data_IF_873414886280
#
_entry.id   IF_873414886280
#
_cell.length_a   1.000
_cell.length_b   1.000
_cell.length_c   1.000
_cell.angle_alpha   90.00
_cell.angle_beta   90.00
_cell.angle_gamma   90.00
#
_symmetry.space_group_name_H-M   'P 1'
#
loop_
_entity.id
_entity.type
_entity.pdbx_description
1 polymer ?
#
# COMPACT_ATOMS: atom_id res chain seq x y z
N UNK A 1 29.67 2.72 21.32
CA UNK A 1 28.93 2.49 20.05
C UNK A 1 28.08 1.57 20.14
N UNK A 2 26.54 1.94 20.03
CA UNK A 2 25.50 0.96 20.26
C UNK A 2 24.69 0.90 18.87
N UNK A 3 24.76 -0.39 18.23
CA UNK A 3 24.17 -0.43 17.24
C UNK A 3 22.28 -0.60 17.85
N UNK A 4 21.73 0.15 17.35
CA UNK A 4 19.88 0.22 17.37
C UNK A 4 19.34 -0.63 16.54
N UNK A 5 19.49 -2.17 17.08
CA UNK A 5 18.36 -3.10 16.04
C UNK A 5 17.33 -2.41 15.58
N UNK A 6 17.04 -1.97 14.60
CA UNK A 6 15.85 -1.90 13.07
C UNK A 6 14.96 -2.98 13.45
N UNK A 7 13.65 -2.27 13.83
CA UNK A 7 12.53 -3.71 14.58
C UNK A 7 12.04 -5.04 13.15
N UNK A 8 12.27 -6.03 13.93
CA UNK A 8 11.99 -7.13 13.02
C UNK A 8 10.39 -7.02 13.07
N UNK A 9 9.39 -6.49 13.72
CA UNK A 9 8.44 -6.24 14.06
C UNK A 9 7.41 -6.20 12.81
N UNK A 10 8.20 -5.16 12.07
CA UNK A 10 7.73 -4.39 10.53
C UNK A 10 7.15 -5.61 9.56
N UNK A 11 8.16 -6.68 9.65
CA UNK A 11 7.88 -7.32 8.48
C UNK A 11 6.90 -8.40 8.19
N UNK A 12 6.50 -8.51 9.87
CA UNK A 12 5.13 -10.09 10.50
C UNK A 12 3.86 -9.12 9.85
N UNK A 13 3.87 -8.02 9.25
CA UNK A 13 2.65 -7.74 8.15
C UNK A 13 3.06 -7.47 7.24
N UNK A 14 3.67 -7.72 6.59
CA UNK A 14 4.08 -7.58 5.10
C UNK A 14 3.28 -8.88 4.38
N UNK A 15 1.75 -8.77 3.91
CA UNK A 15 1.13 -9.84 3.15
C UNK A 15 2.26 -10.16 1.70
N UNK A 16 3.31 -9.30 1.48
CA UNK A 16 4.28 -9.93 0.42
C UNK A 16 4.33 -11.23 0.93
N UNK A 17 4.57 -11.71 2.35
CA UNK A 17 4.82 -13.21 2.57
C UNK A 17 4.25 -13.80 3.30
N UNK A 18 3.08 -13.60 3.40
CA UNK A 18 1.38 -13.57 4.03
C UNK A 18 0.80 -14.65 3.25
N UNK A 19 1.06 -15.99 3.02
CA UNK A 19 0.20 -16.80 1.90
C UNK A 19 -0.69 -17.11 2.97
N UNK A 20 -1.91 -17.44 2.36
CA UNK A 20 -3.39 -18.17 3.34
C UNK A 20 -3.44 -19.06 3.66
N UNK A 21 -2.79 -19.95 3.97
CA UNK A 21 -2.72 -21.67 4.03
C UNK A 21 -1.25 -21.81 5.14
N UNK A 22 -1.60 -21.93 6.44
CA UNK A 22 -1.21 -22.73 7.34
C UNK A 22 -2.64 -22.01 8.21
N UNK A 23 -3.44 -23.60 7.92
CA UNK A 23 -4.50 -24.17 8.62
C UNK A 23 -3.59 -24.33 10.17
N UNK A 24 -4.40 -24.51 11.16
CA UNK A 24 -4.01 -24.32 12.31
C UNK A 24 -3.79 -25.86 12.19
N UNK A 25 -1.92 -25.97 12.48
CA UNK A 25 -1.65 -27.31 13.39
C UNK A 25 -1.01 -27.15 14.34
N UNK A 26 -1.97 -26.37 15.72
CA UNK A 26 -1.92 -26.35 16.96
C UNK A 26 -2.69 -27.54 17.71
N UNK A 27 -2.40 -28.92 17.64
CA UNK A 27 -2.64 -29.79 18.32
C UNK A 27 -1.46 -31.10 17.66
N UNK A 28 -0.81 -30.95 18.82
CA UNK A 28 -0.18 -32.30 19.31
C UNK A 28 0.46 -31.95 20.47
N UNK A 29 0.39 -32.05 21.83
CA UNK A 29 0.93 -32.06 23.03
C UNK A 29 1.47 -33.32 23.09
N UNK A 30 2.82 -33.74 22.76
CA UNK A 30 2.95 -35.03 23.61
C UNK A 30 3.78 -35.29 24.79
N UNK A 31 3.47 -35.30 25.70
CA UNK A 31 4.11 -35.30 26.90
C UNK A 31 4.90 -36.54 27.10
N UNK A 32 6.21 -36.25 26.97
CA UNK A 32 7.25 -37.46 27.17
C UNK A 32 8.51 -37.61 27.86
N UNK A 33 9.09 -38.18 28.82
CA UNK A 33 9.85 -38.08 29.56
C UNK A 33 11.44 -37.70 29.17
N UNK A 34 12.59 -37.05 30.17
CA UNK A 34 13.92 -36.61 29.75
C UNK A 34 14.35 -37.64 30.06
N UNK A 35 15.10 -38.24 28.96
CA UNK A 35 16.46 -38.16 28.79
C UNK A 35 17.53 -39.09 27.66
N UNK A 36 18.16 -38.02 26.96
CA UNK A 36 18.51 -38.77 25.77
C UNK A 36 17.89 -38.17 24.55
N UNK A 37 16.60 -37.80 24.27
CA UNK A 37 16.01 -36.98 22.58
C UNK A 37 17.45 -35.88 22.25
N UNK A 38 17.98 -36.19 20.83
CA UNK A 38 18.20 -35.01 20.45
C UNK A 38 17.78 -34.12 20.37
N UNK A 39 17.58 -32.92 20.74
CA UNK A 39 17.17 -31.42 20.21
C UNK A 39 16.73 -31.78 18.69
N UNK A 40 15.59 -31.25 18.13
CA UNK A 40 15.38 -31.17 16.80
C UNK A 40 16.32 -30.57 15.89
N UNK A 41 16.86 -29.24 16.46
CA UNK A 41 18.10 -28.51 15.89
C UNK A 41 19.26 -29.38 15.50
N UNK A 42 19.65 -30.59 16.63
CA UNK A 42 20.85 -31.14 16.39
C UNK A 42 20.46 -32.66 15.22
N UNK A 43 19.39 -32.60 15.33
CA UNK A 43 18.49 -33.44 14.59
C UNK A 43 18.71 -33.01 12.80
N UNK A 44 18.28 -31.59 12.66
CA UNK A 44 18.13 -30.48 11.48
C UNK A 44 19.82 -30.65 10.98
N UNK A 45 20.43 -30.17 11.88
CA UNK A 45 22.05 -30.41 11.62
C UNK A 45 23.08 -31.59 11.11
N UNK A 46 22.22 -32.48 11.14
CA UNK A 46 22.62 -33.64 11.02
C UNK A 46 22.21 -34.06 9.14
N UNK A 47 21.15 -33.56 8.49
CA UNK A 47 20.96 -33.32 7.49
C UNK A 47 21.64 -32.64 6.49
N UNK A 48 22.03 -33.34 5.35
CA UNK A 48 22.58 -33.12 4.20
C UNK A 48 22.67 -31.14 3.85
N UNK A 49 23.03 -30.50 3.55
CA UNK A 49 23.11 -29.12 3.31
C UNK A 49 21.62 -28.57 2.16
N UNK A 50 22.02 -29.16 1.72
CA UNK A 50 20.57 -29.39 0.65
C UNK A 50 18.79 -28.86 1.13
N UNK A 51 18.78 -30.36 2.06
CA UNK A 51 17.72 -30.27 3.00
C UNK A 51 17.62 -29.40 3.75
N UNK A 52 18.41 -29.15 4.51
CA UNK A 52 18.43 -27.94 5.52
C UNK A 52 18.25 -26.66 4.37
N UNK A 53 18.52 -26.28 3.75
CA UNK A 53 17.82 -25.44 2.66
C UNK A 53 16.49 -25.76 1.75
N UNK A 54 16.53 -26.64 1.46
CA UNK A 54 14.93 -26.98 1.09
C UNK A 54 13.98 -26.42 2.59
N UNK A 55 13.72 -27.00 3.33
CA UNK A 55 13.37 -26.55 4.85
C UNK A 55 13.29 -25.14 5.29
N UNK A 56 14.25 -24.49 5.05
CA UNK A 56 14.66 -23.06 5.25
C UNK A 56 13.62 -22.28 4.48
N UNK A 57 13.97 -22.60 2.91
CA UNK A 57 13.46 -22.56 2.13
C UNK A 57 11.57 -21.99 2.17
N UNK A 58 11.11 -23.22 2.22
CA UNK A 58 9.50 -22.91 2.93
C UNK A 58 9.03 -22.64 3.72
N UNK A 59 9.86 -21.73 4.96
CA UNK A 59 9.38 -21.14 6.03
C UNK A 59 9.06 -19.50 5.40
N UNK A 60 8.32 -18.64 6.02
CA UNK A 60 7.69 -17.48 5.62
C UNK A 60 9.47 -16.43 5.92
N UNK A 61 9.27 -15.21 5.42
CA UNK A 61 10.58 -14.17 6.39
C UNK A 61 10.27 -14.14 7.26
N UNK A 62 9.46 -14.19 7.79
CA UNK A 62 9.44 -13.65 8.88
C UNK A 62 9.87 -14.76 10.52
N UNK A 63 9.98 -16.02 9.71
CA UNK A 63 10.34 -17.00 10.50
C UNK A 63 11.40 -17.25 9.95
N UNK A 64 12.36 -17.00 9.31
CA UNK A 64 13.52 -17.17 8.58
C UNK A 64 14.31 -15.83 10.02
N UNK A 65 13.78 -14.58 9.30
CA UNK A 65 14.50 -13.97 10.60
C UNK A 65 14.25 -13.95 11.99
N UNK A 66 13.57 -15.31 12.56
CA UNK A 66 13.36 -16.00 14.11
C UNK A 66 13.99 -16.92 14.34
N UNK A 67 14.35 -17.55 13.22
CA UNK A 67 15.37 -18.43 13.35
C UNK A 67 16.66 -18.13 13.37
N UNK A 68 16.84 -16.68 12.29
CA UNK A 68 18.23 -16.41 12.60
C UNK A 68 18.66 -16.37 14.41
N UNK A 69 17.60 -15.61 15.14
CA UNK A 69 18.03 -15.17 15.93
C UNK A 69 18.09 -16.69 17.25
N UNK A 70 17.70 -17.86 17.10
CA UNK A 70 17.37 -19.03 18.24
C UNK A 70 18.77 -19.75 18.25
N UNK A 71 19.92 -19.94 17.26
CA UNK A 71 21.12 -20.38 17.43
C UNK A 71 21.99 -19.75 16.54
N UNK A 72 23.59 -19.94 17.04
CA UNK A 72 24.60 -19.12 16.42
C UNK A 72 24.55 -19.96 14.62
N UNK A 73 24.30 -21.58 14.80
CA UNK A 73 24.58 -22.44 13.60
C UNK A 73 23.21 -22.16 12.84
N UNK A 74 22.31 -21.67 13.12
CA UNK A 74 21.35 -21.12 12.18
C UNK A 74 21.66 -20.06 11.49
N UNK A 75 21.86 -18.92 12.23
CA UNK A 75 22.27 -17.75 11.95
C UNK A 75 23.89 -17.72 10.55
N UNK A 76 24.48 -18.95 11.11
CA UNK A 76 25.64 -19.36 9.97
C UNK A 76 25.12 -19.83 8.31
N UNK A 77 24.05 -20.71 8.89
CA UNK A 77 23.47 -21.47 7.54
C UNK A 77 22.51 -20.54 6.79
N UNK A 78 22.27 -19.22 7.42
CA UNK A 78 21.30 -18.34 6.71
C UNK A 78 22.24 -17.24 5.98
N UNK A 79 23.24 -16.53 6.93
CA UNK A 79 24.06 -15.90 6.12
C UNK A 79 24.99 -16.46 5.07
N UNK A 80 25.64 -17.56 5.32
CA UNK A 80 26.65 -18.67 4.42
C UNK A 80 25.57 -18.18 2.64
N UNK A 81 24.09 -18.52 2.97
CA UNK A 81 22.85 -19.32 1.61
C UNK A 81 22.09 -17.82 1.88
N UNK A 82 22.76 -16.59 2.14
CA UNK A 82 21.30 -16.21 2.22
C UNK A 82 20.60 -15.05 0.60
N UNK A 83 21.73 -15.45 -0.38
CA UNK A 83 21.18 -14.94 -1.47
C UNK A 83 20.18 -16.22 -2.51
N UNK A 84 20.54 -17.80 -2.07
CA UNK A 84 19.41 -18.70 -2.38
C UNK A 84 18.28 -18.34 -1.74
N UNK A 85 18.13 -18.43 -0.29
CA UNK A 85 17.22 -18.33 0.29
C UNK A 85 16.28 -16.98 -0.44
N UNK A 86 16.87 -15.83 -0.45
CA UNK A 86 16.70 -14.87 -1.21
C UNK A 86 15.80 -14.87 -2.24
N UNK A 87 16.51 -15.53 -3.05
CA UNK A 87 16.02 -15.49 -4.55
C UNK A 87 14.87 -16.32 -4.23
N UNK A 88 14.65 -17.57 -3.09
CA UNK A 88 13.72 -18.54 -3.32
C UNK A 88 12.30 -17.82 -2.79
N UNK A 89 12.73 -16.81 -2.16
CA UNK A 89 11.56 -16.05 -1.39
C UNK A 89 10.73 -15.33 -2.26
N UNK A 90 11.35 -14.47 -3.03
CA UNK A 90 11.16 -13.82 -4.03
C UNK A 90 10.12 -14.35 -5.30
N UNK A 91 10.91 -15.64 -5.58
CA UNK A 91 10.03 -16.75 -6.45
C UNK A 91 8.65 -16.90 -6.14
N UNK A 92 8.61 -17.44 -5.01
CA UNK A 92 7.62 -17.83 -4.26
C UNK A 92 6.37 -16.81 -4.06
N UNK A 93 6.85 -15.86 -3.14
CA UNK A 93 6.17 -14.91 -1.96
C UNK A 93 6.03 -13.89 -2.68
N UNK A 94 7.01 -13.05 -3.80
CA UNK A 94 7.02 -11.58 -4.05
C UNK A 94 6.39 -11.43 -5.74
N UNK A 95 5.16 -11.02 -6.86
CA UNK A 95 4.45 -10.90 -7.51
C UNK A 95 5.44 -9.93 -8.35
N UNK A 96 5.62 -10.82 -9.31
CA UNK A 96 7.05 -10.51 -10.72
C UNK A 96 6.66 -8.83 -10.70
N UNK A 97 5.73 -8.61 -10.92
CA UNK A 97 5.35 -6.44 -11.23
C UNK A 97 6.31 -5.79 -9.78
N UNK A 98 6.28 -6.58 -8.73
CA UNK A 98 6.74 -5.71 -7.67
C UNK A 98 8.08 -5.84 -8.08
N UNK A 99 9.32 -7.00 -8.51
CA UNK A 99 10.37 -7.02 -8.40
C UNK A 99 11.39 -6.42 -9.74
N UNK A 100 9.89 -6.16 -11.31
CA UNK A 100 10.18 -5.54 -12.10
C UNK A 100 10.26 -3.26 -11.60
N UNK A 101 9.14 -3.41 -10.63
CA UNK A 101 9.37 -1.83 -10.32
C UNK A 101 10.72 -1.89 -9.30
N UNK A 102 10.77 -2.37 -8.58
CA UNK A 102 11.95 -2.00 -7.24
C UNK A 102 13.20 -3.75 -7.76
N UNK A 103 13.86 -3.49 -8.93
CA UNK A 103 14.96 -4.21 -9.12
C UNK A 103 16.00 -4.83 -8.26
N UNK A 104 16.36 -5.47 -7.99
CA UNK A 104 17.62 -6.06 -6.99
C UNK A 104 19.17 -5.33 -7.60
N UNK A 105 19.62 -4.72 -6.89
CA UNK A 105 21.23 -4.34 -7.40
C UNK A 105 21.98 -5.25 -8.07
N UNK A 106 21.34 -6.47 -7.77
CA UNK A 106 22.23 -7.44 -8.25
C UNK A 106 21.50 -8.66 -8.52
N UNK A 107 20.78 -8.92 -9.91
CA UNK A 107 20.11 -9.63 -9.62
C UNK A 107 20.12 -11.50 -9.92
N UNK A 108 21.43 -11.85 -9.96
CA UNK A 108 21.73 -12.69 -9.42
C UNK A 108 22.17 -13.18 -7.96
N UNK A 109 22.04 -12.13 -7.12
CA UNK A 109 22.52 -12.18 -5.97
C UNK A 109 21.12 -11.60 -5.16
N UNK A 110 20.05 -11.33 -4.81
CA UNK A 110 19.47 -10.80 -3.63
C UNK A 110 19.85 -10.91 -2.75
N UNK A 111 19.17 -10.04 -1.91
CA UNK A 111 20.18 -9.96 -0.40
C UNK A 111 18.39 -9.96 0.38
N UNK A 112 18.63 -10.07 1.91
CA UNK A 112 17.57 -10.31 2.60
C UNK A 112 17.12 -8.39 3.03
N UNK A 113 18.40 -7.60 3.08
CA UNK A 113 18.41 -6.17 3.10
C UNK A 113 17.50 -5.70 1.67
N UNK A 114 17.38 -6.74 0.56
CA UNK A 114 16.71 -6.42 -0.86
C UNK A 114 15.28 -6.21 -0.27
N UNK A 115 15.02 -7.71 -0.17
CA UNK A 115 13.83 -7.86 0.61
C UNK A 115 12.99 -7.49 1.51
N UNK A 116 13.89 -7.01 2.68
CA UNK A 116 13.46 -6.28 4.20
C UNK A 116 12.97 -4.61 3.23
N UNK A 117 13.85 -4.02 2.38
CA UNK A 117 13.25 -2.76 1.71
C UNK A 117 12.43 -2.83 0.60
N UNK A 118 12.00 -3.73 -0.07
CA UNK A 118 10.96 -4.03 -0.69
C UNK A 118 9.52 -3.97 0.16
N UNK A 119 9.54 -5.19 0.96
CA UNK A 119 8.62 -5.41 2.25
C UNK A 119 8.37 -4.14 2.54
N UNK A 120 9.16 -2.86 3.56
CA UNK A 120 9.25 -1.95 3.98
C UNK A 120 8.10 -1.09 3.01
N UNK A 121 8.49 -0.63 1.76
CA UNK A 121 8.10 0.26 1.07
C UNK A 121 6.44 -0.16 0.62
N UNK A 122 5.88 -1.59 0.90
CA UNK A 122 4.51 -2.31 0.49
C UNK A 122 3.63 -2.18 1.39
N UNK A 123 4.45 -2.54 2.99
CA UNK A 123 3.51 -2.35 4.15
C UNK A 123 3.09 -0.59 3.88
N UNK A 124 3.83 0.13 3.50
CA UNK A 124 3.64 1.46 3.89
C UNK A 124 2.15 1.84 2.87
N UNK A 125 2.45 0.94 1.63
CA UNK A 125 1.91 1.27 0.45
C UNK A 125 0.68 0.77 1.23
N UNK A 126 0.33 -0.36 1.62
CA UNK A 126 -0.71 -1.27 2.20
C UNK A 126 -1.68 -0.48 3.21
N UNK A 127 -0.71 0.15 4.12
CA UNK A 127 -1.20 0.85 5.23
C UNK A 127 -1.41 2.07 4.56
N UNK A 128 -1.52 2.58 3.33
CA UNK A 128 -2.18 3.43 2.86
C UNK A 128 -3.00 3.43 2.58
N UNK A 129 -2.91 2.37 1.82
CA UNK A 129 -4.12 2.13 0.61
C UNK A 129 -5.48 1.53 1.91
N UNK A 130 -5.08 1.21 2.51
CA UNK A 130 -6.44 1.07 3.86
C UNK A 130 -6.98 1.78 4.33
N UNK A 131 -5.73 2.98 4.41
CA UNK A 131 -6.22 4.36 5.14
C UNK A 131 -7.49 5.67 4.24
N UNK A 132 -7.21 5.20 2.84
CA UNK A 132 -7.71 5.27 1.71
C UNK A 132 -8.73 5.26 1.50
N UNK A 133 -8.69 3.56 1.46
CA UNK A 133 -10.11 3.19 1.26
C UNK A 133 -11.15 3.06 2.59
N UNK A 134 -10.55 3.03 3.68
CA UNK A 134 -11.02 3.19 5.04
C UNK A 134 -11.93 4.91 4.76
N UNK A 135 -11.27 6.00 3.97
CA UNK A 135 -11.94 7.35 4.20
C UNK A 135 -12.69 6.85 3.17
N UNK A 136 -12.51 6.39 1.64
CA UNK A 136 -13.62 6.44 0.58
C UNK A 136 -14.82 5.65 0.85
N UNK A 137 -14.47 4.80 1.18
CA UNK A 137 -15.79 3.85 1.55
C UNK A 137 -16.76 4.91 2.63
N UNK A 138 -16.40 5.72 3.85
CA UNK A 138 -17.08 6.31 4.81
C UNK A 138 -17.51 7.96 3.78
N UNK A 139 -16.85 8.20 3.34
CA UNK A 139 -17.33 9.69 2.41
C UNK A 139 -18.01 9.46 1.30
N UNK A 140 -18.15 8.31 1.03
CA UNK A 140 -19.24 8.08 -0.21
C UNK A 140 -19.61 7.07 -0.30
N UNK A 141 -20.16 6.61 1.23
CA UNK A 141 -20.84 5.52 2.01
C UNK A 141 -22.80 5.80 1.13
N UNK A 142 -22.92 6.93 1.22
CA UNK A 142 -24.12 7.63 1.35
C UNK A 142 -24.87 6.84 -0.66
N UNK A 143 -23.62 7.68 -1.49
CA UNK A 143 -23.63 7.28 -2.72
C UNK A 143 -23.52 5.96 -3.82
N UNK A 144 -22.68 5.38 -2.81
CA UNK A 144 -22.01 4.21 -3.92
C UNK A 144 -22.49 3.14 -2.93
N UNK A 145 -22.37 2.84 -1.57
CA UNK A 145 -22.26 1.61 -0.69
C UNK A 145 -23.85 1.68 0.15
N UNK A 146 -24.81 2.37 -0.33
CA UNK A 146 -26.27 2.30 0.61
C UNK A 146 -27.19 1.25 0.55
N UNK A 147 -26.90 0.69 -0.96
CA UNK A 147 -26.91 -0.85 -1.18
C UNK A 147 -26.34 -2.29 -0.17
N UNK A 148 -26.00 -1.85 0.25
CA UNK A 148 -25.02 -3.49 1.03
C UNK A 148 -24.90 -2.72 2.32
N UNK A 149 -25.18 -4.23 2.87
CA UNK A 149 -24.77 -4.03 4.57
C UNK A 149 -24.01 -3.10 5.07
N UNK A 150 -23.18 -3.24 5.91
CA UNK A 150 -22.91 -2.85 7.24
C UNK A 150 -21.43 -3.62 7.47
N UNK A 151 -21.94 -4.93 7.23
CA UNK A 151 -20.89 -6.08 7.26
C UNK A 151 -20.30 -6.33 6.62
N UNK A 152 -20.26 -5.94 5.16
CA UNK A 152 -19.29 -5.81 4.24
C UNK A 152 -18.41 -4.92 4.00
N UNK A 153 -18.67 -4.11 4.96
CA UNK A 153 -17.30 -3.21 4.81
C UNK A 153 -15.76 -3.02 5.13
N UNK A 154 -16.10 -4.85 5.73
CA UNK A 154 -14.65 -4.79 5.76
C UNK A 154 -13.84 -5.53 4.70
N UNK A 155 -15.12 -6.01 3.85
CA UNK A 155 -14.63 -6.59 2.50
C UNK A 155 -14.17 -6.22 1.53
N UNK A 156 -14.94 -4.67 1.56
CA UNK A 156 -14.89 -3.45 0.21
C UNK A 156 -13.68 -2.82 0.54
N UNK A 157 -13.01 -2.43 1.89
CA UNK A 157 -11.78 -1.93 2.41
C UNK A 157 -10.97 -3.03 1.94
N UNK A 158 -11.07 -4.00 1.92
CA UNK A 158 -10.03 -5.19 1.70
C UNK A 158 -9.86 -5.16 0.08
N UNK A 159 -10.66 -5.01 -0.95
CA UNK A 159 -10.83 -5.44 -2.26
C UNK A 159 -10.15 -3.79 -2.52
N UNK A 160 -10.95 -2.84 -2.37
CA UNK A 160 -10.00 -1.51 -3.00
C UNK A 160 -8.75 -1.17 -2.10
N UNK A 161 -8.62 -1.56 -1.02
CA UNK A 161 -6.74 -1.92 -0.57
C UNK A 161 -6.13 -2.38 -1.41
N UNK A 162 -6.76 -3.93 -1.91
CA UNK A 162 -5.77 -4.78 -2.62
C UNK A 162 -5.06 -3.82 -4.53
N UNK A 163 -6.55 -3.26 -4.63
CA UNK A 163 -5.98 -2.62 -5.86
C UNK A 163 -5.56 -1.04 -5.89
N UNK A 164 -5.57 -0.54 -4.87
CA UNK A 164 -4.77 0.91 -4.71
C UNK A 164 -3.73 0.52 -4.65
N UNK A 165 -2.98 -0.33 -4.33
CA UNK A 165 -1.75 -0.95 -3.49
C UNK A 165 -0.84 -0.77 -4.79
N UNK A 166 -0.53 -1.23 -5.86
CA UNK A 166 0.55 -1.88 -6.78
C UNK A 166 0.53 -0.05 -7.39
N UNK A 167 -0.38 0.69 -7.22
CA UNK A 167 -0.51 1.79 -8.41
C UNK A 167 0.39 2.89 -6.98
N UNK A 168 -0.21 2.65 -5.73
CA UNK A 168 0.89 3.51 -4.76
C UNK A 168 1.75 3.16 -4.69
N UNK A 169 2.57 2.07 -4.78
CA UNK A 169 4.07 1.82 -5.44
C UNK A 169 4.18 2.36 -6.01
N UNK A 170 3.77 2.20 -7.37
CA UNK A 170 4.46 3.11 -9.01
C UNK A 170 4.19 4.84 -8.46
N UNK A 171 3.66 5.05 -7.27
CA UNK A 171 3.75 6.53 -7.41
C UNK A 171 4.98 6.99 -6.57
N UNK A 172 5.05 6.00 -5.27
CA UNK A 172 6.41 5.83 -4.48
C UNK A 172 7.94 5.84 -5.00
N UNK A 173 7.23 4.91 -6.23
CA UNK A 173 8.61 4.48 -6.94
C UNK A 173 9.09 5.63 -7.83
N UNK A 174 8.27 6.30 -8.47
CA UNK A 174 8.29 7.68 -8.96
C UNK A 174 8.84 8.91 -8.47
N UNK A 175 8.20 9.15 -7.07
CA UNK A 175 8.63 9.91 -6.28
C UNK A 175 10.32 9.54 -5.41
N UNK A 176 10.43 8.65 -5.46
CA UNK A 176 12.16 8.46 -5.30
C UNK A 176 13.22 8.38 -6.17
N UNK A 177 12.63 7.98 -7.89
CA UNK A 177 13.47 8.28 -8.63
C UNK A 177 13.20 9.95 -9.46
N UNK A 178 12.10 10.66 -8.81
CA UNK A 178 12.59 12.11 -9.31
C UNK A 178 13.43 12.38 -8.07
N UNK A 179 13.28 12.42 -6.62
CA UNK A 179 13.70 13.04 -5.76
C UNK A 179 15.47 12.97 -6.17
N UNK A 180 16.00 11.37 -6.70
CA UNK A 180 16.90 11.12 -6.63
C UNK A 180 17.85 11.79 -7.77
N UNK A 181 17.02 11.91 -8.95
CA UNK A 181 17.61 12.24 -10.07
C UNK A 181 17.66 13.75 -9.79
N UNK A 182 16.54 14.34 -9.69
CA UNK A 182 16.57 16.27 -9.50
C UNK A 182 17.61 16.11 -8.34
N UNK A 183 18.20 15.66 -7.71
CA UNK A 183 18.64 16.25 -6.22
C UNK A 183 20.41 15.79 -7.39
N UNK A 184 20.39 15.13 -7.80
CA UNK A 184 21.84 14.63 -8.80
C UNK A 184 22.09 15.61 -9.86
N UNK A 185 21.06 16.21 -10.74
CA UNK A 185 20.67 17.45 -11.59
C UNK A 185 21.20 18.36 -10.86
N UNK A 186 20.01 19.03 -9.91
CA UNK A 186 20.21 20.31 -9.06
C UNK A 186 22.39 20.38 -8.41
N UNK A 187 22.95 19.40 -8.27
CA UNK A 187 24.87 18.98 -7.91
C UNK A 187 25.53 19.64 -8.87
N UNK A 188 24.74 18.98 -10.41
CA UNK A 188 26.39 18.66 -11.54
C UNK A 188 25.49 20.09 -12.52
N UNK A 189 24.57 20.90 -12.47
CA UNK A 189 24.20 21.79 -13.85
C UNK A 189 23.32 22.83 -12.97
N UNK A 190 23.29 22.83 -11.25
CA UNK A 190 22.65 24.02 -10.50
C UNK A 190 21.10 23.79 -10.65
N UNK A 191 20.46 25.03 -10.43
CA UNK A 191 18.83 24.70 -10.24
C UNK A 191 18.33 24.61 -11.37
N UNK A 192 17.64 23.93 -11.53
CA UNK A 192 16.88 23.44 -13.13
C UNK A 192 15.30 24.43 -13.18
N UNK A 193 15.31 24.51 -14.61
CA UNK A 193 14.47 25.26 -14.58
C UNK A 193 13.04 24.56 -15.06
N UNK A 194 11.60 24.78 -14.40
CA UNK A 194 10.43 24.40 -14.39
C UNK A 194 10.07 23.32 -15.64
N UNK A 195 11.01 24.00 -17.11
CA UNK A 195 10.62 23.10 -18.09
C UNK A 195 11.81 21.42 -17.84
N UNK A 196 12.92 21.42 -17.62
CA UNK A 196 13.60 20.64 -17.11
C UNK A 196 13.02 19.75 -16.03
N UNK A 197 12.17 19.67 -15.18
CA UNK A 197 11.22 19.95 -14.29
C UNK A 197 10.48 18.50 -15.10
N UNK A 198 10.16 18.89 -15.80
CA UNK A 198 8.58 18.53 -16.69
C UNK A 198 9.61 17.14 -17.18
N UNK A 199 10.53 17.60 -18.07
CA UNK A 199 11.38 16.91 -19.11
C UNK A 199 11.76 15.53 -18.04
N UNK A 200 12.59 15.60 -17.37
CA UNK A 200 12.30 15.06 -16.19
C UNK A 200 11.76 13.73 -15.53
N UNK A 201 10.48 14.18 -15.59
CA UNK A 201 9.28 13.56 -15.28
C UNK A 201 8.81 12.86 -16.32
N UNK A 202 8.63 13.31 -17.58
CA UNK A 202 8.49 12.70 -18.73
C UNK A 202 9.28 11.41 -18.87
N UNK A 203 10.22 11.83 -18.77
CA UNK A 203 11.49 10.76 -18.72
C UNK A 203 11.58 9.75 -17.90
N UNK A 204 11.29 9.92 -16.89
CA UNK A 204 11.22 8.91 -15.82
C UNK A 204 10.18 7.60 -16.16
N UNK A 205 8.65 8.54 -16.45
CA UNK A 205 7.77 8.29 -16.92
C UNK A 205 8.04 7.21 -17.69
N UNK A 206 8.13 7.85 -19.00
CA UNK A 206 8.66 6.53 -20.21
C UNK A 206 9.40 5.56 -19.97
N UNK A 207 10.33 5.56 -19.43
CA UNK A 207 11.31 4.69 -19.10
C UNK A 207 10.91 3.37 -18.48
N UNK A 208 10.11 3.69 -17.16
CA UNK A 208 10.24 2.43 -15.57
C UNK A 208 8.29 2.09 -16.15
N UNK A 209 7.62 2.79 -16.75
CA UNK A 209 6.75 2.00 -16.51
C UNK A 209 5.42 1.91 -18.29
N UNK A 210 4.71 1.05 -17.98
CA UNK A 210 3.60 0.98 -18.95
C UNK A 210 2.47 1.64 -19.05
N UNK A 211 2.07 1.68 -20.14
CA UNK A 211 0.92 3.31 -20.34
C UNK A 211 0.10 2.71 -19.61
N UNK A 212 -0.51 1.32 -19.30
CA UNK A 212 -1.51 1.11 -18.15
C UNK A 212 -1.46 0.99 -16.76
N UNK A 213 -0.38 1.15 -16.60
CA UNK A 213 0.09 1.67 -15.07
C UNK A 213 -0.09 3.61 -14.88
N UNK A 214 0.84 4.37 -16.28
CA UNK A 214 0.86 5.71 -16.11
C UNK A 214 -0.64 5.57 -15.98
N UNK A 215 -2.11 5.36 -16.50
CA UNK A 215 -3.34 5.86 -16.55
C UNK A 215 -3.70 5.10 -15.31
N UNK A 216 -3.60 3.73 -14.83
CA UNK A 216 -4.40 3.75 -13.55
C UNK A 216 -3.72 4.17 -12.39
N UNK A 217 -1.97 4.79 -12.16
CA UNK A 217 -1.71 5.42 -10.89
C UNK A 217 -1.87 6.89 -11.04
N UNK A 218 -2.22 7.49 -12.65
CA UNK A 218 -2.62 8.99 -12.45
C UNK A 218 -4.18 8.89 -12.07
N UNK A 219 -5.30 7.77 -12.13
CA UNK A 219 -6.30 8.31 -11.69
C UNK A 219 -6.32 7.97 -10.03
N UNK A 220 -5.37 6.86 -9.19
CA UNK A 220 -5.69 7.02 -7.97
C UNK A 220 -4.13 8.04 -7.36
N UNK A 221 -3.51 8.56 -7.96
CA UNK A 221 -2.37 9.83 -7.80
C UNK A 221 -3.84 11.04 -7.54
N UNK A 222 -4.69 11.50 -8.58
CA UNK A 222 -5.55 12.18 -8.07
C UNK A 222 -6.54 12.39 -7.40
N UNK A 223 -7.32 10.66 -6.76
CA UNK A 223 -7.45 10.55 -6.30
C UNK A 223 -7.02 10.53 -4.87
N UNK A 224 -5.90 10.28 -4.61
CA UNK A 224 -4.93 10.39 -3.39
C UNK A 224 -5.13 12.17 -2.64
N UNK A 225 -4.71 12.95 -4.26
CA UNK A 225 -4.65 14.38 -3.62
C UNK A 225 -6.09 14.59 -3.58
N UNK A 226 -7.13 14.12 -3.77
CA UNK A 226 -8.25 14.87 -2.98
C UNK A 226 -8.64 14.68 -2.22
N UNK A 227 -8.34 13.24 -1.34
CA UNK A 227 -8.56 12.68 -0.10
C UNK A 227 -7.28 13.51 0.45
N UNK A 228 -6.25 13.99 0.27
CA UNK A 228 -5.26 14.02 1.19
C UNK A 228 -5.72 15.63 1.32
N UNK A 229 -6.33 16.33 0.61
CA UNK A 229 -6.46 17.61 0.35
C UNK A 229 -7.88 17.71 1.21
N UNK A 230 -8.97 17.13 1.10
CA UNK A 230 -10.38 17.25 1.76
C UNK A 230 -9.51 16.79 3.93
N UNK A 231 -9.13 15.77 3.77
CA UNK A 231 -8.58 15.94 5.25
C UNK A 231 -7.69 16.57 6.06
N UNK A 232 -6.92 17.77 4.80
CA UNK A 232 -6.03 18.70 5.56
C UNK A 232 -7.23 20.17 5.42
N UNK A 233 -7.34 20.11 4.23
CA UNK A 233 -8.30 21.42 4.30
C UNK A 233 -9.72 21.66 4.55
N UNK A 234 -10.32 20.70 4.56
CA UNK A 234 -12.06 20.57 5.02
C UNK A 234 -12.00 19.59 6.72
N UNK A 235 -12.41 20.44 7.88
CA UNK A 235 -12.93 20.12 9.10
C UNK A 235 -14.45 19.95 8.41
N UNK A 236 -14.99 18.21 8.67
CA UNK A 236 -16.08 17.75 8.65
C UNK A 236 -17.81 18.57 8.33
N UNK A 237 -18.52 18.05 8.50
CA UNK A 237 -20.18 18.48 8.32
C UNK A 237 -20.29 20.23 8.13
N UNK A 238 -19.67 20.78 8.73
CA UNK A 238 -19.83 22.61 8.84
C UNK A 238 -19.30 23.16 7.89
N UNK A 239 -19.71 23.07 6.49
CA UNK A 239 -18.49 23.01 5.63
C UNK A 239 -18.04 24.69 5.13
N UNK A 240 -19.04 25.28 5.38
CA UNK A 240 -19.07 27.30 4.90
C UNK A 240 -18.23 27.83 6.05
N UNK A 241 -18.81 27.75 7.29
CA UNK A 241 -17.87 28.57 8.29
C UNK A 241 -16.70 28.42 8.44
N UNK A 242 -16.52 26.80 8.32
CA UNK A 242 -15.06 26.03 9.06
C UNK A 242 -13.60 26.80 7.97
N UNK A 243 -14.04 26.28 6.35
CA UNK A 243 -13.82 26.63 5.38
C UNK A 243 -13.35 29.04 5.33
N UNK A 244 -14.11 29.51 5.81
CA UNK A 244 -13.72 30.70 6.16
C UNK A 244 -13.07 31.06 7.31
N UNK A 245 -13.40 30.32 7.88
CA UNK A 245 -12.06 30.46 8.65
C UNK A 245 -10.93 29.81 9.04
N UNK A 246 -10.86 28.49 8.16
CA UNK A 246 -9.67 28.31 7.75
C UNK A 246 -8.45 29.07 6.33
N UNK A 247 -9.20 29.48 5.67
CA UNK A 247 -8.77 30.85 5.44
C UNK A 247 -8.35 31.85 5.86
N UNK A 248 -9.13 32.47 6.44
CA UNK A 248 -8.57 33.54 8.05
C UNK A 248 -7.69 33.10 8.27
N UNK A 249 -7.47 31.89 9.21
CA UNK A 249 -6.17 31.86 10.17
C UNK A 249 -5.22 31.17 9.25
N UNK A 250 -4.94 31.10 8.42
CA UNK A 250 -4.13 30.64 7.21
C UNK A 250 -3.40 29.48 7.61
N UNK A 251 -4.48 28.58 8.24
CA UNK A 251 -3.72 26.98 8.95
C UNK A 251 -3.94 26.23 7.78
N UNK A 252 -4.12 26.54 6.52
CA UNK A 252 -3.79 25.48 4.98
C UNK A 252 -2.46 25.50 4.63
N UNK A 253 -2.04 24.30 4.26
CA UNK A 253 -0.73 24.47 4.16
C UNK A 253 -0.35 25.01 2.86
N UNK A 254 0.36 25.82 2.20
CA UNK A 254 0.49 26.16 1.25
C UNK A 254 0.96 24.92 0.09
N UNK A 255 0.41 25.26 -1.28
CA UNK A 255 0.66 23.96 -2.17
C UNK A 255 1.88 23.38 -2.44
N UNK A 256 2.74 24.06 -2.26
CA UNK A 256 4.78 23.70 -2.11
C UNK A 256 4.84 23.30 -1.12
N UNK A 257 4.08 23.70 -0.17
CA UNK A 257 4.45 22.49 1.27
C UNK A 257 3.87 21.23 1.73
N UNK A 258 3.02 20.88 0.33
CA UNK A 258 2.36 19.55 0.68
C UNK A 258 3.06 18.98 -0.59
N UNK A 259 4.07 19.94 -1.78
CA UNK A 259 4.29 19.00 -2.41
C UNK A 259 6.34 18.98 -2.26
N UNK A 260 6.71 19.29 -1.60
CA UNK A 260 7.62 19.15 -0.50
C UNK A 260 7.79 17.85 0.49
N UNK A 261 6.22 17.87 0.93
CA UNK A 261 5.96 17.04 1.92
C UNK A 261 6.09 15.52 0.80
N UNK A 262 5.49 15.58 -0.21
CA UNK A 262 5.10 14.13 -0.60
C UNK A 262 6.33 14.26 -1.68
N UNK A 263 7.48 14.61 -2.43
CA UNK A 263 8.53 14.08 -2.57
C UNK A 263 9.45 14.21 -1.38
N UNK A 264 9.65 14.61 -0.57
CA UNK A 264 10.82 14.17 0.48
C UNK A 264 10.00 13.20 1.64
N UNK A 265 9.14 13.42 1.78
CA UNK A 265 8.35 11.80 2.62
C UNK A 265 8.06 10.76 2.23
N UNK A 266 7.62 11.27 1.05
CA UNK A 266 6.94 10.06 0.04
C UNK A 266 5.62 9.37 0.95
N UNK A 267 5.39 8.00 0.31
CA UNK A 267 4.28 7.47 0.62
C UNK A 267 4.43 7.22 2.33
N UNK A 268 5.55 6.88 2.89
CA UNK A 268 5.88 6.41 4.47
C UNK A 268 5.59 7.16 5.44
N UNK A 269 5.96 8.49 4.98
CA UNK A 269 4.83 9.79 5.81
C UNK A 269 3.87 10.45 5.65
N UNK A 270 3.05 10.11 4.07
CA UNK A 270 1.53 10.90 4.13
C UNK A 270 0.71 8.95 4.90
N UNK A 271 1.04 8.17 4.93
CA UNK A 271 0.92 7.27 5.88
C UNK A 271 1.05 7.23 7.49
N UNK A 272 1.86 7.94 8.33
CA UNK A 272 1.81 8.41 9.34
C UNK A 272 1.11 9.76 9.19
N UNK A 273 0.42 10.65 8.19
CA UNK A 273 -0.67 11.50 8.72
C UNK A 273 -1.78 11.02 8.66
N UNK A 274 -2.06 10.06 7.81
CA UNK A 274 -3.01 9.30 7.73
C UNK A 274 -3.83 8.40 8.84
N UNK A 275 -2.73 7.93 9.60
CA UNK A 275 -2.72 6.81 11.17
C UNK A 275 -3.27 7.99 12.30
N UNK A 276 -3.07 9.29 11.71
CA UNK A 276 -3.84 10.62 13.00
C UNK A 276 -5.41 10.36 12.75
N UNK A 277 -6.55 9.67 13.61
CA UNK A 277 -7.87 9.85 13.45
C UNK A 277 -8.54 11.40 13.45
N UNK A 278 -7.69 12.35 13.88
CA UNK A 278 -8.19 14.21 13.91
C UNK A 278 -7.65 14.86 12.86
N UNK A 279 -8.46 15.84 11.95
CA UNK A 279 -7.97 16.31 11.15
C UNK A 279 -7.09 17.30 11.55
N UNK A 280 -7.30 17.70 12.65
CA UNK A 280 -6.50 18.76 13.02
C UNK A 280 -5.53 18.26 13.70
N UNK A 281 -4.89 17.16 14.39
CA UNK A 281 -3.55 16.30 14.48
C UNK A 281 -2.75 15.63 12.70
N UNK A 282 -3.70 15.51 12.24
CA UNK A 282 -2.90 15.01 10.35
C UNK A 282 -2.49 16.71 10.21
N UNK A 283 -2.92 18.11 10.50
CA UNK A 283 -2.31 19.55 10.18
C UNK A 283 -1.61 19.41 11.00
N UNK A 284 -1.20 19.27 12.20
CA UNK A 284 -0.24 19.52 13.44
C UNK A 284 0.94 18.42 12.70
N UNK A 285 0.73 17.46 11.81
CA UNK A 285 1.65 16.60 11.58
C UNK A 285 2.86 16.97 10.69
N UNK A 286 1.51 17.45 9.81
CA UNK A 286 2.28 18.15 8.60
C UNK A 286 3.30 19.60 8.73
N UNK A 287 2.38 20.25 9.70
CA UNK A 287 3.52 21.56 9.77
C UNK A 287 4.49 21.32 10.50
N UNK A 288 4.74 19.79 11.51
CA UNK A 288 5.51 19.81 12.34
C UNK A 288 7.14 18.92 11.22
N UNK A 289 6.24 18.74 10.47
CA UNK A 289 7.31 18.04 9.20
C UNK A 289 8.11 19.24 8.14
N UNK A 290 7.23 20.10 7.52
CA UNK A 290 7.46 21.45 7.15
C UNK A 290 8.63 22.52 8.13
N UNK A 291 8.23 22.72 8.99
CA UNK A 291 9.04 22.99 10.23
C UNK A 291 10.33 22.51 10.35
N UNK A 292 10.61 21.09 10.58
CA UNK A 292 11.64 19.72 10.45
C UNK A 292 12.28 20.58 9.32
N UNK A 293 12.10 20.00 7.88
CA UNK A 293 12.10 20.20 6.82
C UNK A 293 12.74 22.13 6.61
N UNK A 294 12.49 23.26 6.94
CA UNK A 294 12.84 24.37 7.09
C UNK A 294 14.07 24.29 7.62
N UNK A 295 14.03 23.63 9.44
CA UNK A 295 15.14 23.76 10.08
C UNK A 295 16.85 23.17 9.14
N UNK A 296 15.73 22.09 8.93
CA UNK A 296 17.63 21.34 8.08
C UNK A 296 18.27 21.76 6.83
N UNK A 297 17.14 22.07 6.01
CA UNK A 297 17.54 23.57 5.03
C UNK A 297 18.09 24.49 5.58
N UNK A 298 17.35 25.56 6.56
CA UNK A 298 18.34 26.45 7.07
C UNK A 298 20.03 25.75 7.88
N UNK A 299 20.23 24.57 8.13
CA UNK A 299 21.54 23.53 8.19
C UNK A 299 22.52 23.47 7.32
N UNK A 300 21.95 22.85 6.22
CA UNK A 300 21.94 22.44 5.29
C UNK A 300 22.94 23.27 4.80
N UNK A 301 22.56 24.86 4.33
CA UNK A 301 22.75 26.21 3.84
C UNK A 301 24.13 26.60 4.49
N UNK A 302 24.02 26.08 5.70
CA UNK A 302 25.42 26.38 6.32
C UNK A 302 26.26 25.96 6.64
N UNK A 303 26.45 24.30 6.43
CA UNK A 303 27.45 23.40 6.45
C UNK A 303 27.75 22.81 5.44
N UNK A 304 27.60 23.41 3.81
CA UNK A 304 28.57 22.72 3.13
C UNK A 304 28.04 21.59 2.57
N UNK A 305 28.02 21.18 0.78
CA UNK A 305 27.59 20.28 0.20
C UNK A 305 28.49 18.37 0.65
N UNK A 306 28.87 18.04 1.87
CA UNK A 306 29.15 16.65 2.29
C UNK A 306 28.64 15.99 2.31
N UNK A 307 27.96 14.89 1.64
CA UNK A 307 27.88 13.34 1.30
C UNK A 307 26.54 13.02 2.86
N UNK A 308 25.38 12.64 1.75
CA UNK A 308 24.87 12.23 2.44
C UNK A 308 24.21 10.49 2.26
N UNK A 309 23.95 10.30 3.49
CA UNK A 309 23.97 8.22 3.38
C UNK A 309 22.86 7.98 2.76
N UNK A 310 22.77 6.69 2.27
CA UNK A 310 22.05 5.62 1.26
C UNK A 310 21.12 4.74 2.27
N UNK A 311 19.76 5.17 3.35
CA UNK A 311 19.32 4.98 3.91
C UNK A 311 18.18 5.12 3.36
N UNK A 312 16.84 4.39 3.73
CA UNK A 312 15.48 5.16 3.69
C UNK A 312 14.82 4.77 4.93
N UNK A 313 15.21 5.28 5.87
CA UNK A 313 14.35 6.44 6.78
C UNK A 313 13.76 7.61 6.58
N UNK A 314 12.46 7.70 6.63
CA UNK A 314 12.03 9.15 6.66
C UNK A 314 12.89 10.58 7.39
N UNK A 315 13.11 10.50 8.49
CA UNK A 315 14.28 11.41 9.02
C UNK A 315 15.42 11.60 8.27
N UNK A 316 15.90 10.61 7.23
CA UNK A 316 17.20 10.48 6.77
C UNK A 316 16.99 11.57 5.28
N UNK A 317 15.66 11.30 4.94
CA UNK A 317 15.18 11.63 3.64
C UNK A 317 15.27 13.18 3.79
N UNK A 318 14.58 13.83 4.86
CA UNK A 318 14.82 15.23 5.58
C UNK A 318 16.03 16.01 4.96
N UNK A 319 16.83 15.05 5.58
CA UNK A 319 18.68 15.58 5.45
C UNK A 319 19.40 15.09 4.30
N UNK A 320 18.83 14.48 3.22
CA UNK A 320 19.43 13.99 2.08
C UNK A 320 18.92 14.88 1.08
N UNK A 321 17.63 15.07 1.14
CA UNK A 321 16.50 16.19 0.07
C UNK A 321 16.83 17.38 0.79
N UNK A 322 16.94 18.20 1.63
CA UNK A 322 16.64 19.53 2.48
C UNK A 322 16.97 20.55 1.71
N UNK A 323 18.59 20.00 0.24
CA UNK A 323 18.67 21.00 -0.25
C UNK A 323 18.01 21.20 -1.58
N UNK A 324 16.97 20.37 -2.06
CA UNK A 324 16.38 20.15 -3.23
C UNK A 324 15.34 21.99 -3.41
N UNK A 325 15.50 22.47 -4.74
CA UNK A 325 14.67 23.07 -4.88
C UNK A 325 13.39 23.04 -5.76
N UNK A 326 12.16 22.72 -4.86
CA UNK A 326 10.98 21.96 -5.27
C UNK A 326 10.31 22.99 -5.98
N UNK A 327 10.54 23.10 -7.09
CA UNK A 327 9.39 24.11 -8.20
C UNK A 327 7.89 23.90 -8.33
N UNK A 328 7.65 22.59 -8.59
CA UNK A 328 5.97 22.35 -9.08
C UNK A 328 5.02 22.39 -8.27
N UNK A 329 3.85 23.18 -8.31
CA UNK A 329 3.18 22.63 -8.25
C UNK A 329 2.81 21.26 -7.78
N UNK A 330 2.48 20.91 -6.87
CA UNK A 330 1.71 18.91 -6.02
C UNK A 330 0.82 18.55 -7.71
N UNK A 331 0.29 19.21 -8.18
CA UNK A 331 -0.50 18.79 -9.27
C UNK A 331 -0.02 18.95 -10.74
N UNK A 332 1.17 19.54 -10.99
CA UNK A 332 2.26 19.68 -12.11
C UNK A 332 2.99 18.58 -11.98
N UNK A 333 3.12 17.37 -10.31
CA UNK A 333 4.43 16.66 -10.23
C UNK A 333 4.43 15.37 -10.92
N UNK A 334 3.00 14.89 -11.41
CA UNK A 334 2.38 13.83 -11.51
C UNK A 334 1.75 13.79 -13.27
N UNK A 335 0.47 14.82 -12.88
CA UNK A 335 -0.38 14.71 -13.47
C UNK A 335 0.06 15.31 -14.78
N UNK A 336 0.45 16.47 -15.42
CA UNK A 336 1.17 16.90 -16.16
C UNK A 336 2.20 15.77 -17.04
N UNK A 337 2.94 15.82 -16.86
CA UNK A 337 3.83 14.79 -17.36
C UNK A 337 2.90 13.35 -18.07
N UNK A 338 2.41 12.73 -16.64
CA UNK A 338 2.11 11.33 -17.40
C UNK A 338 0.58 11.84 -18.46
N UNK A 339 0.03 12.89 -18.89
CA UNK A 339 -0.37 13.33 -19.60
C UNK A 339 0.27 13.74 -20.75
N UNK A 340 1.30 14.13 -20.98
CA UNK A 340 1.92 14.65 -22.33
C UNK A 340 2.37 12.95 -22.35
N UNK A 341 3.00 12.07 -21.94
CA UNK A 341 3.14 10.94 -22.12
C UNK A 341 2.14 9.83 -22.97
N UNK A 342 1.07 10.14 -21.84
CA UNK A 342 -0.11 9.63 -22.55
C UNK A 342 -0.78 10.11 -24.21
N UNK A 343 -0.30 11.27 -24.14
CA UNK A 343 -1.14 12.07 -25.58
C UNK A 343 -0.04 11.76 -26.58
N UNK A 344 1.48 11.86 -26.36
CA UNK A 344 2.64 11.25 -27.12
C UNK A 344 2.44 9.83 -27.43
N UNK A 345 1.62 9.15 -27.08
CA UNK A 345 1.15 7.60 -27.55
C UNK A 345 0.39 7.29 -27.76
N UNK A 346 -0.42 8.62 -28.34
CA UNK A 346 -1.90 8.17 -28.54
C UNK A 346 -3.04 7.38 -28.49
N UNK A 347 -2.68 7.08 -26.80
CA UNK A 347 -4.04 6.62 -25.59
C UNK A 347 -4.38 7.20 -25.50
N UNK A 348 -4.63 8.69 -25.58
CA UNK A 348 -5.32 9.45 -24.82
C UNK A 348 -5.65 10.81 -26.23
N UNK A 349 -6.75 11.29 -26.50
CA UNK A 349 -6.98 11.91 -27.60
C UNK A 349 -7.38 13.19 -27.47
N UNK A 350 -7.49 13.18 -25.83
CA UNK A 350 -8.08 14.80 -25.40
C UNK A 350 -8.38 14.47 -24.11
N UNK A 351 -8.13 16.09 -23.44
CA UNK A 351 -8.14 16.20 -21.95
C UNK A 351 -9.16 15.44 -21.12
N UNK A 352 -10.57 15.42 -21.53
CA UNK A 352 -11.96 15.18 -21.14
C UNK A 352 -11.96 13.42 -21.11
N UNK A 353 -10.76 12.65 -21.43
CA UNK A 353 -10.69 10.87 -21.29
C UNK A 353 -10.35 10.84 -20.07
N UNK A 354 -9.75 12.01 -18.93
CA UNK A 354 -9.35 11.57 -17.88
C UNK A 354 -10.82 11.57 -16.99
N UNK A 355 -10.45 10.28 -16.09
CA UNK A 355 -12.23 9.87 -15.16
C UNK A 355 -12.24 11.07 -14.22
N UNK A 356 -13.69 11.83 -13.99
CA UNK A 356 -13.41 12.38 -12.94
C UNK A 356 -13.44 11.33 -11.51
N UNK A 357 -13.91 12.49 -10.71
CA UNK A 357 -13.47 11.03 -8.72
C UNK A 357 -14.82 10.02 -8.95
N UNK A 358 -15.58 10.32 -9.37
CA UNK A 358 -16.87 9.69 -9.54
C UNK A 358 -16.61 8.30 -10.49
N UNK A 359 -16.35 8.70 -11.70
CA UNK A 359 -15.85 7.53 -12.32
C UNK A 359 -14.91 6.33 -12.03
N UNK A 360 -13.99 7.20 -10.86
CA UNK A 360 -12.47 6.45 -10.88
C UNK A 360 -13.12 5.57 -9.63
N UNK A 361 -14.00 6.01 -8.71
CA UNK A 361 -14.83 5.41 -7.63
C UNK A 361 -15.33 4.15 -8.45
N UNK A 362 -16.16 4.68 -9.03
CA UNK A 362 -16.87 3.31 -9.70
C UNK A 362 -16.00 2.36 -10.54
N UNK A 363 -14.85 2.26 -10.85
CA UNK A 363 -13.67 1.46 -11.60
C UNK A 363 -13.49 1.04 -10.43
N UNK A 364 -13.27 1.49 -9.08
CA UNK A 364 -12.49 0.93 -8.10
C UNK A 364 -13.14 -0.28 -7.26
N UNK A 365 -14.49 0.15 -7.40
CA UNK A 365 -15.42 -1.04 -6.61
C UNK A 365 -16.21 -1.79 -7.99
N UNK A 366 -16.20 -1.72 -9.35
CA UNK A 366 -16.30 -2.70 -10.31
C UNK A 366 -15.63 -4.15 -9.92
N UNK A 367 -16.60 -5.38 -9.93
CA UNK A 367 -16.36 -6.78 -9.55
C UNK A 367 -15.98 -6.77 -8.56
N UNK A 368 -16.20 -5.79 -6.84
CA UNK A 368 -16.21 -6.23 -6.08
C UNK A 368 -16.86 -7.63 -5.07
N UNK A 369 -18.33 -7.51 -5.75
CA UNK A 369 -19.05 -8.63 -5.18
C UNK A 369 -18.71 -9.87 -5.54
N UNK A 370 -17.97 -10.27 -6.90
CA UNK A 370 -17.62 -11.61 -7.65
C UNK A 370 -16.41 -11.67 -6.54
N UNK A 371 -15.68 -11.07 -6.68
CA UNK A 371 -14.24 -10.78 -5.57
C UNK A 371 -14.65 -11.29 -4.11
N UNK A 372 -16.10 -10.76 -3.79
CA UNK A 372 -16.07 -11.08 -2.05
C UNK A 372 -16.67 -12.60 -2.01
N UNK A 373 -17.31 -13.06 -2.88
CA UNK A 373 -18.11 -14.24 -3.02
C UNK A 373 -17.95 -14.55 -3.94
N UNK A 374 -17.04 -15.20 -4.41
CA UNK A 374 -16.69 -16.35 -5.14
C UNK A 374 -17.52 -17.48 -5.34
N UNK A 375 -18.21 -17.42 -6.90
CA UNK A 375 -19.98 -18.64 -6.63
C UNK A 375 -19.45 -19.81 -7.03
N UNK A 376 -18.45 -20.27 -6.44
CA UNK A 376 -18.11 -21.80 -6.42
C UNK A 376 -18.43 -22.45 -4.81
N UNK A 377 -19.46 -22.09 -4.57
CA UNK A 377 -20.10 -22.93 -3.41
C UNK A 377 -21.49 -23.44 -4.13
N UNK A 378 -21.85 -23.23 -4.99
CA UNK A 378 -23.26 -23.50 -5.23
C UNK A 378 -22.87 -25.18 -5.22
N UNK A 379 -23.28 -25.76 -3.39
CA UNK A 379 -24.10 -26.63 -3.57
C UNK A 379 -25.04 -27.14 -4.12
N UNK A 380 -24.97 -27.99 -4.82
CA UNK A 380 -26.25 -28.78 -6.06
C UNK A 380 -27.04 -29.05 -4.68
N UNK A 381 -28.00 -28.62 -4.01
CA UNK A 381 -28.73 -29.10 -3.51
C UNK A 381 -29.94 -29.78 -4.83
N UNK A 382 -29.05 -30.65 -5.24
CA UNK A 382 -30.02 -31.83 -5.74
C UNK A 382 -31.10 -32.05 -5.06
N UNK A 383 -32.47 -31.45 -5.71
CA UNK A 383 -33.96 -31.81 -4.97
C UNK A 383 -34.56 -32.87 -5.34
N UNK A 384 -34.08 -33.77 -4.45
CA UNK A 384 -34.93 -35.00 -4.59
C UNK A 384 -36.30 -34.85 -4.74
N UNK A 385 -36.65 -34.72 -6.07
CA UNK A 385 -37.76 -35.14 -6.79
C UNK A 385 -38.99 -35.98 -5.91
N UNK A 386 -39.34 -35.22 -4.49
CA UNK A 386 -40.59 -36.36 -4.37
C UNK A 386 -41.35 -36.79 -5.17
N UNK A 387 -41.36 -37.55 -5.54
CA UNK A 387 -43.09 -38.45 -6.24
C UNK A 387 -44.03 -38.47 -5.14
N UNK A 388 -45.03 -37.46 -5.28
CA UNK A 388 -46.29 -37.94 -4.21
C UNK A 388 -47.23 -38.86 -5.01
N UNK A 389 -47.48 -40.00 -4.46
CA UNK A 389 -48.86 -40.16 -5.86
C UNK A 389 -49.57 -40.35 -4.15
N UNK A 390 -50.99 -39.70 -5.05
CA UNK A 390 -52.17 -40.13 -3.80
C UNK A 390 -53.30 -39.25 -4.22
N UNK A 391 -54.23 -40.14 -4.40
CA UNK A 391 -56.01 -39.84 -5.24
C UNK A 391 -56.57 -39.34 -4.13
N UNK A 392 -57.01 -38.06 -3.66
CA UNK A 392 -58.70 -38.56 -3.21
C UNK A 392 -59.57 -37.05 -3.99
N UNK A 393 -60.67 -37.75 -4.58
CA UNK A 393 -61.39 -37.28 -5.54
C UNK A 393 -62.81 -36.06 -3.92
N UNK A 394 -63.55 -34.88 -4.45
CA UNK A 394 -64.75 -35.14 -4.49
C UNK A 394 -65.63 -34.30 -3.31
N UNK A 395 -65.84 -33.19 -3.69
CA UNK A 395 -67.35 -32.14 -3.26
C UNK A 395 -67.56 -31.41 -1.94
N UNK A 396 -68.15 -30.01 -2.05
CA UNK A 396 -69.12 -29.34 -1.60
C UNK A 396 -69.65 -28.89 -0.39
N UNK A 397 -70.09 -28.08 0.33
CA UNK A 397 -70.27 -26.83 0.31
C UNK A 397 -71.23 -26.19 1.40
N UNK A 398 -71.45 -24.91 1.46
CA UNK A 398 -72.25 -23.83 1.75
C UNK A 398 -72.36 -23.68 3.45
N UNK A 399 -72.32 -22.42 3.36
CA UNK A 399 -72.62 -21.81 5.26
C UNK A 399 -71.99 -20.36 5.70
N UNK A 400 -72.03 -19.33 4.79
CA UNK A 400 -73.31 -17.83 4.83
C UNK A 400 -72.79 -17.25 6.38
N UNK A 401 -72.72 -15.68 5.66
CA UNK A 401 -73.27 -15.04 6.66
C UNK A 401 -72.67 -14.43 7.99
N UNK A 402 -72.39 -13.18 8.42
CA UNK A 402 -72.77 -11.97 7.59
C UNK A 402 -71.67 -10.69 8.94
N UNK A 403 -71.49 -9.69 8.23
CA UNK A 403 -70.91 -8.38 8.72
C UNK A 403 -71.82 -7.79 9.81
N UNK A 404 -70.93 -7.27 11.03
CA UNK A 404 -70.97 -5.83 11.57
C UNK A 404 -69.89 -5.05 11.69
N UNK A 405 -69.72 -3.72 11.42
CA UNK A 405 -68.90 -2.78 11.63
C UNK A 405 -69.92 -1.98 12.55
N UNK A 406 -68.82 -1.55 13.67
CA UNK A 406 -69.03 0.23 14.42
C UNK A 406 -67.92 1.07 15.09
N UNK A 407 -67.66 1.69 14.50
CA UNK A 407 -67.17 3.18 15.46
C UNK A 407 -65.31 3.14 16.31
#
# INVERSE_FOLDING_TARGET
MTREFSSASGLRRSWLFDRRTVADLTDCACTQNESSRPSIGALFFTLPIELQLEIVTKLIYSDIISLRKTSRAFNSLIVTHEHEIARRQIKIFVEPRYVALYPPNLPNKPTFEYLSKLATKSIAASELAKALATQLYNDFHDKYFDFHPQSDKALVIRYITERLRFSLMIIQHFLEQFAERKLWRDRVNGYASRADDIQLQEAILEKYYTVDQVAEASDFYRLTLYLLWQNVAMPGDHEKIKRIWAIVTDTLPAVQDLTKFMIVGGIPELRNVYRKPKPSLRRKAMSRFSAMYKHEQARSSKMGTTRLPRIYHPSENIKRYSTLVISPNIFHLWIHPAQNVMFRREVISGLNQFRCIDEIVEHLLDGWEDWAYPMDLQVSYDSEEEDDDGDTQVRHSCGVSTAVAAS
#
